data_IF_693549274050
#
_entry.id   IF_693549274050
#
_cell.length_a   1.000
_cell.length_b   1.000
_cell.length_c   1.000
_cell.angle_alpha   90.00
_cell.angle_beta   90.00
_cell.angle_gamma   90.00
#
_symmetry.space_group_name_H-M   'P 1'
#
loop_
_entity.id
_entity.type
_entity.pdbx_description
1 polymer ?
#
# COMPACT_ATOMS: atom_id res chain seq x y z
N UNK A 1 -20.98 -9.11 -25.44
CA UNK A 1 -21.00 -9.05 -24.08
C UNK A 1 -20.33 -9.64 -22.74
N UNK A 2 -19.27 -9.67 -22.72
CA UNK A 2 -18.12 -10.59 -22.00
C UNK A 2 -17.58 -9.68 -21.37
N UNK A 3 -18.32 -9.86 -19.83
CA UNK A 3 -17.10 -9.28 -18.97
C UNK A 3 -16.34 -10.43 -18.82
N UNK A 4 -14.97 -9.78 -18.87
CA UNK A 4 -13.55 -10.80 -18.63
C UNK A 4 -13.77 -10.62 -17.20
N UNK A 5 -13.95 -11.19 -15.83
CA UNK A 5 -13.41 -12.18 -14.62
C UNK A 5 -11.73 -11.67 -14.78
N UNK A 6 -11.18 -11.07 -14.47
CA UNK A 6 -10.02 -11.41 -14.29
C UNK A 6 -9.47 -12.07 -12.84
N UNK A 7 -9.45 -13.83 -13.23
CA UNK A 7 -8.88 -14.22 -11.89
C UNK A 7 -7.53 -14.53 -11.51
N UNK A 8 -7.18 -14.13 -10.41
CA UNK A 8 -6.05 -14.50 -9.39
C UNK A 8 -5.54 -15.34 -9.93
N UNK A 9 -4.79 -15.91 -10.14
CA UNK A 9 -4.79 -17.64 -9.80
C UNK A 9 -3.85 -17.82 -7.58
N UNK A 10 -5.02 -18.64 -7.04
CA UNK A 10 -4.82 -18.52 -5.91
C UNK A 10 -3.94 -19.75 -5.61
N UNK A 11 -2.57 -19.56 -5.41
CA UNK A 11 -1.30 -20.32 -5.54
C UNK A 11 -1.31 -20.43 -3.98
N UNK A 12 -2.11 -21.21 -3.24
CA UNK A 12 -1.90 -21.27 -2.06
C UNK A 12 -1.37 -23.10 -1.91
N UNK A 13 0.09 -22.17 -1.85
CA UNK A 13 0.75 -23.41 -1.23
C UNK A 13 0.82 -23.91 0.18
N UNK A 14 0.59 -25.09 0.08
CA UNK A 14 0.20 -25.83 1.44
C UNK A 14 1.66 -26.16 2.35
N UNK A 15 1.38 -24.40 2.78
CA UNK A 15 2.52 -24.70 4.10
C UNK A 15 2.11 -25.92 5.24
N UNK A 16 2.89 -26.65 5.23
CA UNK A 16 3.02 -27.59 6.44
C UNK A 16 2.33 -27.04 7.64
N UNK A 17 1.36 -27.83 8.50
CA UNK A 17 0.74 -27.30 9.41
C UNK A 17 1.78 -27.15 11.28
N UNK A 18 3.14 -26.93 10.96
CA UNK A 18 3.82 -27.38 12.10
C UNK A 18 4.71 -25.76 12.60
N UNK A 19 4.41 -24.52 11.39
CA UNK A 19 4.64 -23.24 11.77
C UNK A 19 4.00 -22.57 12.18
N UNK A 20 2.59 -22.43 13.02
CA UNK A 20 2.07 -21.97 13.77
C UNK A 20 2.88 -20.82 14.73
N UNK A 21 2.76 -19.66 14.58
CA UNK A 21 3.85 -18.94 15.94
C UNK A 21 2.95 -18.91 16.98
N UNK A 22 3.72 -19.36 18.12
CA UNK A 22 3.09 -19.62 19.48
C UNK A 22 2.35 -18.39 19.83
N UNK A 23 1.06 -18.37 20.41
CA UNK A 23 0.18 -17.11 20.47
C UNK A 23 0.99 -16.54 21.40
N UNK A 24 1.17 -15.47 21.67
CA UNK A 24 1.53 -14.46 22.73
C UNK A 24 0.94 -15.34 24.25
N UNK A 25 1.47 -14.98 25.29
CA UNK A 25 0.66 -15.67 26.32
C UNK A 25 0.37 -14.16 26.77
N UNK A 26 -1.49 -14.44 27.22
CA UNK A 26 -2.01 -13.38 27.40
C UNK A 26 -3.04 -12.67 26.83
N UNK A 27 -3.00 -12.88 25.27
CA UNK A 27 -3.77 -12.79 24.39
C UNK A 27 -5.42 -12.62 24.55
N UNK A 28 -6.71 -11.81 24.87
CA UNK A 28 -8.44 -12.73 24.94
C UNK A 28 -8.20 -12.34 23.79
N UNK A 29 -8.77 -13.97 23.81
CA UNK A 29 -8.72 -14.93 22.29
C UNK A 29 -10.22 -14.16 21.59
N UNK A 30 -11.32 -13.87 22.28
CA UNK A 30 -12.42 -13.08 21.68
C UNK A 30 -12.11 -11.80 21.16
N UNK A 31 -11.39 -11.19 21.64
CA UNK A 31 -10.70 -9.50 20.96
C UNK A 31 -9.71 -10.15 19.98
N UNK A 32 -8.93 -11.45 20.20
CA UNK A 32 -7.49 -11.60 18.80
C UNK A 32 -8.90 -12.25 18.01
N UNK A 33 -10.03 -13.02 17.91
CA UNK A 33 -10.36 -13.14 16.67
C UNK A 33 -11.34 -12.24 15.96
N UNK A 34 -11.66 -11.35 16.79
CA UNK A 34 -12.49 -10.12 16.13
C UNK A 34 -11.74 -9.13 15.39
N UNK A 35 -10.46 -9.12 15.58
CA UNK A 35 -9.09 -8.57 14.91
C UNK A 35 -9.42 -8.78 13.94
N UNK A 36 -8.95 -10.02 13.97
CA UNK A 36 -8.52 -10.92 12.77
C UNK A 36 -9.90 -11.12 11.61
N UNK A 37 -10.65 -10.99 12.02
CA UNK A 37 -11.96 -10.96 11.32
C UNK A 37 -12.16 -9.42 10.29
N UNK A 38 -11.86 -8.59 11.23
CA UNK A 38 -11.96 -7.61 10.57
C UNK A 38 -10.95 -7.59 9.99
N UNK A 39 -9.55 -8.00 9.68
CA UNK A 39 -8.78 -7.80 9.00
C UNK A 39 -9.26 -8.42 7.23
N UNK A 40 -10.25 -9.73 7.14
CA UNK A 40 -10.51 -10.03 5.98
C UNK A 40 -11.18 -9.13 5.09
N UNK A 41 -11.21 -7.73 5.89
CA UNK A 41 -11.67 -6.74 4.86
C UNK A 41 -10.78 -5.63 4.10
N UNK A 42 -8.96 -6.33 4.37
CA UNK A 42 -8.47 -5.56 3.63
C UNK A 42 -8.37 -6.40 2.39
N UNK A 43 -8.65 -8.07 2.10
CA UNK A 43 -8.72 -8.58 0.92
C UNK A 43 -10.22 -8.78 0.53
N UNK A 44 -10.96 -8.69 1.19
CA UNK A 44 -12.39 -8.85 0.51
C UNK A 44 -13.18 -7.81 1.28
N UNK A 45 -14.32 -7.30 -0.38
CA UNK A 45 -15.16 -6.00 0.00
C UNK A 45 -16.48 -6.84 0.87
N UNK A 46 -16.78 -8.09 1.01
CA UNK A 46 -17.79 -8.73 2.14
C UNK A 46 -17.50 -9.91 2.34
N UNK A 47 -17.86 -10.34 3.43
CA UNK A 47 -17.04 -11.91 4.26
C UNK A 47 -19.08 -12.29 4.59
N UNK A 48 -19.03 -14.13 4.47
CA UNK A 48 -19.74 -14.48 4.93
C UNK A 48 -19.48 -15.20 5.99
N UNK A 49 -20.95 -15.85 6.88
CA UNK A 49 -20.36 -16.23 8.03
C UNK A 49 -20.04 -17.81 8.00
N UNK A 50 -19.91 -18.33 7.21
CA UNK A 50 -20.02 -19.77 6.92
C UNK A 50 -18.61 -19.58 6.30
N UNK A 51 -17.89 -18.76 5.54
CA UNK A 51 -16.63 -18.93 5.08
C UNK A 51 -15.65 -18.34 5.87
N UNK A 52 -15.72 -16.97 6.92
CA UNK A 52 -15.34 -16.94 8.15
C UNK A 52 -14.89 -17.80 9.03
N UNK A 53 -16.24 -18.91 9.25
CA UNK A 53 -16.03 -19.80 10.30
C UNK A 53 -14.92 -21.27 9.65
N UNK A 54 -14.68 -21.14 8.25
CA UNK A 54 -14.35 -22.40 7.93
C UNK A 54 -12.30 -21.48 7.96
N UNK A 55 -12.14 -20.29 7.58
CA UNK A 55 -11.22 -19.84 7.35
C UNK A 55 -9.98 -19.46 8.36
N UNK A 56 -11.03 -19.35 9.70
CA UNK A 56 -10.73 -19.10 11.24
C UNK A 56 -10.87 -20.13 11.92
N UNK A 57 -11.21 -21.35 11.38
CA UNK A 57 -11.34 -22.62 12.55
C UNK A 57 -12.65 -22.25 13.20
N UNK A 58 -13.11 -21.87 13.43
CA UNK A 58 -14.07 -21.43 14.76
C UNK A 58 -15.68 -21.73 13.95
N UNK A 59 -16.66 -21.78 15.37
CA UNK A 59 -18.04 -22.43 14.87
C UNK A 59 -18.78 -21.43 14.30
N UNK A 60 -19.79 -21.90 13.71
CA UNK A 60 -20.69 -20.27 12.98
C UNK A 60 -21.09 -19.81 14.16
N UNK A 61 -21.60 -20.19 15.37
CA UNK A 61 -22.47 -19.84 16.07
C UNK A 61 -21.57 -18.09 16.87
N UNK A 62 -20.18 -18.66 17.10
CA UNK A 62 -18.84 -17.91 17.75
C UNK A 62 -18.88 -16.50 16.26
N UNK A 63 -18.56 -17.01 15.06
CA UNK A 63 -18.70 -15.46 13.95
C UNK A 63 -19.92 -15.20 14.14
N UNK A 64 -21.04 -15.81 14.32
CA UNK A 64 -21.97 -15.13 13.93
C UNK A 64 -22.54 -13.93 15.13
N UNK A 65 -22.15 -14.34 16.51
CA UNK A 65 -22.04 -13.29 17.44
C UNK A 65 -21.25 -12.33 17.77
N UNK A 66 -19.59 -13.05 16.79
CA UNK A 66 -18.77 -11.78 16.69
C UNK A 66 -19.37 -10.73 15.34
N UNK A 67 -20.14 -10.58 14.31
CA UNK A 67 -20.53 -9.78 13.50
C UNK A 67 -21.76 -9.43 13.98
N UNK A 68 -22.56 -10.22 14.87
CA UNK A 68 -23.74 -9.30 15.04
C UNK A 68 -23.07 -7.83 16.79
N UNK A 69 -22.39 -8.10 17.36
CA UNK A 69 -21.57 -7.28 17.89
C UNK A 69 -21.12 -6.16 17.29
N UNK A 70 -20.18 -6.46 16.18
CA UNK A 70 -19.32 -5.68 15.34
C UNK A 70 -20.65 -5.10 14.74
N UNK A 71 -22.08 -5.32 14.00
CA UNK A 71 -22.67 -4.82 13.55
C UNK A 71 -23.68 -3.77 14.56
N UNK A 72 -23.65 -3.91 15.81
CA UNK A 72 -24.40 -3.52 16.84
C UNK A 72 -23.60 -1.97 17.05
N UNK A 73 -22.31 -2.15 16.89
CA UNK A 73 -20.97 -1.30 17.27
C UNK A 73 -21.16 -0.14 15.54
N UNK A 74 -21.87 -0.54 14.60
CA UNK A 74 -21.76 -0.29 13.60
C UNK A 74 -20.28 -0.43 12.45
N UNK A 75 -19.02 -1.06 13.12
CA UNK A 75 -18.14 -2.02 12.43
C UNK A 75 -18.44 -2.52 11.00
N UNK A 76 -19.40 -3.22 11.07
CA UNK A 76 -20.07 -4.20 9.65
C UNK A 76 -21.48 -4.23 9.41
N UNK A 77 -22.16 -3.73 8.49
CA UNK A 77 -23.32 -3.94 7.86
C UNK A 77 -23.63 -5.12 7.21
N UNK A 78 -24.70 -5.73 7.31
CA UNK A 78 -24.70 -6.76 6.72
C UNK A 78 -25.84 -6.57 5.42
N UNK A 79 -25.64 -6.67 4.18
CA UNK A 79 -26.45 -6.65 2.62
C UNK A 79 -27.68 -7.42 2.78
N UNK A 80 -28.89 -6.89 2.73
CA UNK A 80 -30.06 -7.36 2.95
C UNK A 80 -30.50 -8.38 1.72
N UNK A 81 -29.74 -8.42 0.64
CA UNK A 81 -29.95 -9.18 -0.20
C UNK A 81 -28.82 -10.36 -0.38
N UNK A 82 -27.80 -10.59 -0.14
CA UNK A 82 -27.08 -11.30 -0.10
C UNK A 82 -26.64 -11.77 1.53
N UNK A 83 -26.93 -11.34 1.91
CA UNK A 83 -26.65 -11.58 3.84
C UNK A 83 -25.21 -11.73 3.97
N UNK A 84 -24.30 -11.40 2.89
CA UNK A 84 -22.87 -10.72 3.41
C UNK A 84 -22.89 -10.16 4.39
N UNK A 85 -21.62 -9.66 4.93
CA UNK A 85 -21.29 -8.32 5.27
C UNK A 85 -20.38 -7.58 4.75
N UNK A 86 -20.43 -5.99 5.03
CA UNK A 86 -19.60 -5.18 4.65
C UNK A 86 -19.30 -4.57 5.68
N UNK A 87 -17.94 -3.43 5.21
CA UNK A 87 -17.25 -2.79 6.37
C UNK A 87 -18.72 -1.66 6.53
N UNK A 88 -18.56 -1.40 7.92
CA UNK A 88 -19.29 -0.13 7.94
C UNK A 88 -18.84 1.14 8.63
N UNK A 89 -20.21 2.14 9.00
CA UNK A 89 -19.77 3.38 8.86
C UNK A 89 -18.21 3.84 9.79
N UNK A 90 -18.78 3.63 11.43
CA UNK A 90 -17.63 3.16 12.13
C UNK A 90 -16.23 2.49 12.10
N UNK A 91 -16.31 1.79 11.58
CA UNK A 91 -14.78 1.76 10.85
C UNK A 91 -14.11 2.66 9.55
N UNK A 92 -15.09 2.80 8.93
CA UNK A 92 -14.54 4.30 7.95
C UNK A 92 -14.64 5.80 8.62
N UNK A 93 -15.32 6.01 9.92
CA UNK A 93 -15.18 6.96 10.81
C UNK A 93 -14.09 6.94 11.49
N UNK A 94 -13.40 5.96 12.23
CA UNK A 94 -12.21 5.58 12.66
C UNK A 94 -11.09 5.85 11.97
N UNK A 95 -11.11 5.19 10.61
CA UNK A 95 -9.72 5.61 9.51
C UNK A 95 -9.88 6.70 9.35
N UNK A 96 -10.83 7.74 9.10
CA UNK A 96 -10.99 8.72 8.72
C UNK A 96 -10.23 10.19 9.50
N UNK A 97 -10.62 9.41 10.91
CA UNK A 97 -10.48 10.58 11.98
C UNK A 97 -8.69 10.14 12.12
N UNK A 98 -8.23 8.67 12.15
CA UNK A 98 -6.86 8.51 12.28
C UNK A 98 -6.08 9.05 11.39
N UNK A 99 -6.44 9.02 9.80
CA UNK A 99 -5.47 9.43 9.00
C UNK A 99 -5.80 11.11 8.71
N UNK A 100 -6.67 11.55 8.84
CA UNK A 100 -6.67 13.37 9.16
C UNK A 100 -6.05 13.77 10.23
N UNK A 101 -5.83 12.90 11.28
CA UNK A 101 -4.75 13.31 12.71
C UNK A 101 -3.37 13.04 11.75
N UNK A 102 -3.18 12.19 10.45
CA UNK A 102 -1.81 12.44 10.14
C UNK A 102 -1.71 14.18 9.56
N UNK A 103 -0.55 14.29 10.12
CA UNK A 103 -0.29 15.98 10.10
C UNK A 103 0.68 15.95 8.43
N UNK A 104 1.23 15.13 8.34
CA UNK A 104 2.52 14.98 6.73
C UNK A 104 0.98 15.19 5.61
N UNK A 105 -0.41 14.27 6.12
CA UNK A 105 -1.64 14.34 5.09
C UNK A 105 -1.96 15.64 4.36
N UNK A 106 -2.33 16.85 5.54
CA UNK A 106 -2.98 17.78 5.63
C UNK A 106 -1.86 18.72 5.07
N UNK A 107 -0.48 18.32 5.46
CA UNK A 107 0.60 19.48 5.26
C UNK A 107 0.53 19.41 3.42
N UNK A 108 0.44 17.62 3.26
CA UNK A 108 1.33 17.22 1.81
C UNK A 108 0.04 17.39 0.43
N UNK A 109 -1.10 17.84 1.14
CA UNK A 109 -2.38 17.73 -0.02
C UNK A 109 -2.41 19.03 -1.03
N UNK A 110 -1.73 20.39 -0.97
CA UNK A 110 -1.48 21.39 -1.37
C UNK A 110 -0.07 20.97 -2.34
N UNK A 111 1.05 20.26 -1.74
CA UNK A 111 2.00 19.54 -2.76
C UNK A 111 1.29 18.80 -3.87
N UNK A 112 0.75 17.61 -3.68
CA UNK A 112 -0.26 16.72 -4.71
C UNK A 112 -0.80 17.87 -6.11
N UNK A 113 -1.50 18.39 -5.48
CA UNK A 113 -2.25 19.46 -6.22
C UNK A 113 -1.52 19.72 -7.12
N UNK A 114 -0.22 20.68 -6.35
CA UNK A 114 0.97 21.30 -7.16
C UNK A 114 1.08 20.42 -8.25
N UNK A 115 1.71 18.89 -7.57
CA UNK A 115 2.78 18.12 -8.70
C UNK A 115 1.70 17.75 -9.44
N UNK A 116 0.13 17.35 -9.56
CA UNK A 116 -0.54 16.83 -10.37
C UNK A 116 -0.39 18.05 -11.44
N UNK A 117 -0.71 19.27 -11.18
CA UNK A 117 -1.03 20.50 -11.82
C UNK A 117 0.55 20.43 -13.28
N UNK A 118 1.74 20.39 -12.71
CA UNK A 118 2.84 20.48 -13.36
C UNK A 118 2.99 19.35 -13.81
N UNK A 119 2.47 18.00 -13.95
CA UNK A 119 3.27 16.53 -14.57
C UNK A 119 2.07 16.46 -15.45
N UNK A 120 0.86 16.91 -15.13
CA UNK A 120 -0.76 16.46 -15.73
C UNK A 120 -1.15 14.92 -15.27
N UNK A 121 -0.56 14.41 -14.28
CA UNK A 121 -0.56 13.12 -14.27
C UNK A 121 -1.05 12.63 -13.02
N UNK A 122 -1.57 11.21 -12.34
CA UNK A 122 -1.65 11.16 -11.47
C UNK A 122 -0.72 11.35 -10.09
N UNK A 123 -0.70 11.65 -8.35
CA UNK A 123 0.08 11.56 -7.46
C UNK A 123 -0.37 11.11 -6.59
N UNK A 124 0.73 10.41 -5.59
CA UNK A 124 0.40 9.97 -4.33
C UNK A 124 1.53 10.33 -3.73
N UNK A 125 0.58 10.33 -1.79
CA UNK A 125 1.75 10.39 -0.95
C UNK A 125 1.62 8.71 -0.39
N UNK A 126 3.10 8.36 0.14
CA UNK A 126 2.90 7.18 0.24
C UNK A 126 4.18 7.09 1.91
N UNK A 127 3.62 6.24 2.65
CA UNK A 127 4.64 6.05 3.63
C UNK A 127 5.00 4.66 4.47
N UNK A 128 5.80 4.12 4.35
CA UNK A 128 6.24 2.64 5.13
C UNK A 128 5.00 2.32 6.08
N UNK A 129 4.40 1.30 5.56
CA UNK A 129 3.71 0.30 6.41
C UNK A 129 4.86 -0.87 6.75
N UNK A 130 5.10 -1.15 7.89
CA UNK A 130 6.31 -1.99 8.37
C UNK A 130 7.06 -1.79 7.92
N UNK A 131 7.66 -2.96 7.77
CA UNK A 131 9.45 -2.75 6.99
C UNK A 131 9.22 -2.74 5.69
N UNK A 132 8.65 -3.78 4.65
CA UNK A 132 8.69 -4.23 3.82
C UNK A 132 7.23 -3.60 2.92
N UNK A 133 6.65 -2.43 2.71
CA UNK A 133 5.30 -2.47 2.54
C UNK A 133 5.23 -1.07 2.36
N UNK A 134 4.17 -0.45 1.87
CA UNK A 134 4.52 0.86 1.27
C UNK A 134 2.64 1.23 1.47
N UNK A 135 2.27 2.00 2.37
CA UNK A 135 0.79 2.65 2.48
C UNK A 135 0.50 3.90 1.54
N UNK A 136 -0.57 3.92 0.56
CA UNK A 136 -0.59 5.27 -0.15
C UNK A 136 -2.24 5.97 0.86
N UNK A 137 -1.35 7.29 1.52
CA UNK A 137 -2.09 8.21 2.64
C UNK A 137 -3.06 8.99 1.81
N UNK A 138 -2.82 9.78 0.60
CA UNK A 138 -3.58 10.59 -0.25
C UNK A 138 -3.03 10.54 -1.33
N UNK A 139 -3.86 11.37 -2.68
CA UNK A 139 -3.40 11.62 -3.72
C UNK A 139 -4.46 12.51 -4.65
N UNK A 140 -4.21 12.94 -5.70
CA UNK A 140 -5.05 13.15 -7.06
C UNK A 140 -4.76 12.66 -7.83
N UNK A 141 -5.63 12.38 -7.96
CA UNK A 141 -5.89 11.94 -10.26
C UNK A 141 -5.92 13.11 -10.78
N UNK A 142 -5.06 12.28 -12.30
CA UNK A 142 -5.05 13.06 -13.36
C UNK A 142 -6.66 13.61 -14.03
N UNK A 143 -6.50 14.50 -14.75
CA UNK A 143 -7.57 14.62 -15.49
C UNK A 143 -7.81 14.20 -16.95
N UNK A 144 -6.71 13.44 -17.41
CA UNK A 144 -6.49 12.93 -18.36
C UNK A 144 -7.67 11.90 -18.30
N UNK A 145 -8.34 11.18 -19.62
CA UNK A 145 -9.33 10.57 -19.94
C UNK A 145 -8.16 8.59 -20.10
N UNK A 146 -7.57 8.93 -20.20
CA UNK A 146 -6.61 7.78 -19.40
C UNK A 146 -5.71 8.05 -18.74
N UNK A 147 -5.83 7.04 -17.62
CA UNK A 147 -4.84 7.74 -16.36
C UNK A 147 -4.58 6.52 -15.43
N UNK A 148 -3.92 6.60 -14.75
CA UNK A 148 -3.41 5.63 -13.42
C UNK A 148 -4.78 6.24 -12.35
N UNK A 149 -5.43 5.48 -11.87
CA UNK A 149 -6.93 5.16 -10.99
C UNK A 149 -6.30 6.04 -9.44
N UNK A 150 -6.76 6.16 -7.91
CA UNK A 150 -6.59 6.40 -6.81
C UNK A 150 -5.99 4.90 -5.84
N UNK A 151 -4.91 5.14 -5.64
CA UNK A 151 -4.25 4.13 -4.54
C UNK A 151 -4.62 4.28 -3.05
N UNK A 152 -5.27 5.53 -2.88
CA UNK A 152 -5.46 5.68 -1.37
C UNK A 152 -6.12 4.40 -0.54
N UNK A 153 -5.11 4.14 0.80
CA UNK A 153 -5.33 2.81 1.42
C UNK A 153 -4.87 1.75 0.75
N UNK A 154 -4.27 1.59 -0.29
CA UNK A 154 -3.61 0.60 -1.05
C UNK A 154 -2.03 0.33 0.26
N UNK A 155 -1.99 -1.21 0.03
CA UNK A 155 -1.05 -1.61 0.57
C UNK A 155 -0.61 -2.79 -0.78
N UNK A 156 1.35 -2.09 -1.12
CA UNK A 156 1.73 -2.76 -2.13
C UNK A 156 3.19 -2.93 -1.57
N UNK A 157 4.11 -4.40 -2.19
CA UNK A 157 5.44 -4.43 -1.48
C UNK A 157 6.50 -3.35 -1.88
N UNK A 158 7.22 -2.45 -0.72
CA UNK A 158 7.92 -1.95 -1.33
C UNK A 158 8.93 -1.88 -2.05
N UNK A 159 9.62 -2.85 -2.15
CA UNK A 159 10.73 -3.27 -3.11
C UNK A 159 10.37 -3.02 -5.07
N UNK A 160 8.82 -3.17 -4.73
CA UNK A 160 8.17 -3.23 -6.24
C UNK A 160 7.39 -2.23 -6.74
N UNK A 161 7.69 -0.61 -5.85
CA UNK A 161 6.96 0.55 -5.66
C UNK A 161 8.56 1.73 -5.87
N UNK A 162 7.70 2.32 -6.94
CA UNK A 162 9.35 3.43 -6.59
C UNK A 162 8.82 4.56 -5.40
N UNK A 163 7.92 4.51 -5.33
CA UNK A 163 7.55 4.95 -3.61
C UNK A 163 8.36 4.18 -2.18
N UNK A 164 8.08 2.79 -2.29
CA UNK A 164 8.85 2.08 -1.78
C UNK A 164 10.39 1.90 -1.47
N UNK A 165 11.03 2.17 -2.78
CA UNK A 165 12.98 1.97 -3.08
C UNK A 165 12.96 3.56 -2.72
N UNK A 166 12.53 4.58 -2.59
CA UNK A 166 12.91 5.69 -2.44
C UNK A 166 12.57 5.65 -0.89
N UNK A 167 11.75 4.75 -0.44
CA UNK A 167 11.66 4.93 1.14
C UNK A 167 12.71 3.91 1.87
N UNK A 168 13.08 2.67 1.05
CA UNK A 168 13.85 1.50 0.84
C UNK A 168 15.84 1.83 1.30
N UNK A 169 15.93 3.05 0.08
CA UNK A 169 16.90 3.51 0.15
C UNK A 169 17.72 4.45 1.23
N UNK A 170 17.10 4.58 2.34
CA UNK A 170 17.41 5.45 3.67
C UNK A 170 18.28 4.50 4.63
N UNK A 171 17.84 2.98 4.26
CA UNK A 171 18.15 2.18 5.23
C UNK A 171 19.45 1.36 4.23
N UNK A 172 20.70 0.86 5.45
CA UNK A 172 21.86 0.42 4.71
C UNK A 172 21.60 -0.80 4.10
N UNK A 173 22.96 -1.59 3.75
CA UNK A 173 22.37 -2.52 2.38
C UNK A 173 22.06 -3.83 3.92
N UNK A 174 22.67 -3.89 4.97
CA UNK A 174 22.46 -4.66 5.86
C UNK A 174 21.10 -5.04 6.50
N UNK A 175 20.55 -3.58 6.46
CA UNK A 175 19.18 -3.17 7.10
C UNK A 175 18.46 -3.86 6.11
N UNK A 176 18.68 -3.96 4.91
CA UNK A 176 17.86 -4.30 3.49
C UNK A 176 18.23 -5.67 3.56
N UNK A 177 18.98 -6.52 3.74
CA UNK A 177 19.08 -8.17 3.35
C UNK A 177 18.77 -8.48 5.34
N UNK A 178 18.14 -7.80 6.22
CA UNK A 178 17.95 -8.19 7.13
C UNK A 178 16.15 -8.77 6.96
N UNK A 179 15.43 -7.49 6.02
CA UNK A 179 14.33 -7.36 5.70
C UNK A 179 13.65 -8.70 4.99
N UNK A 180 14.60 -9.15 3.92
CA UNK A 180 14.55 -9.98 3.07
C UNK A 180 15.34 -11.49 3.27
N UNK A 181 15.23 -11.94 4.29
CA UNK A 181 16.18 -13.13 4.84
C UNK A 181 16.37 -14.48 3.90
N UNK A 182 15.35 -14.54 3.37
CA UNK A 182 15.52 -15.84 1.91
C UNK A 182 16.33 -15.28 0.74
N UNK A 183 16.78 -13.91 0.29
CA UNK A 183 17.27 -13.16 -0.57
C UNK A 183 16.11 -13.12 -1.84
N UNK A 184 14.65 -13.80 -1.67
CA UNK A 184 14.15 -13.96 -2.82
C UNK A 184 12.67 -12.96 -2.59
N UNK A 185 12.44 -11.93 -3.51
CA UNK A 185 11.54 -10.59 -3.53
C UNK A 185 10.34 -11.64 -4.08
N UNK A 186 8.74 -11.22 -3.77
CA UNK A 186 7.56 -11.55 -4.47
C UNK A 186 7.66 -10.63 -5.60
N UNK A 187 6.86 -11.03 -6.72
CA UNK A 187 6.76 -11.10 -8.45
C UNK A 187 5.65 -10.60 -7.98
N UNK A 188 4.96 -9.29 -8.49
CA UNK A 188 3.46 -9.22 -8.81
C UNK A 188 3.53 -8.78 -9.91
N UNK A 189 4.81 -8.62 -10.90
CA UNK A 189 4.73 -8.86 -12.50
C UNK A 189 5.96 -9.36 -12.56
N UNK A 190 5.59 -9.63 -14.14
CA UNK A 190 7.31 -9.93 -14.67
C UNK A 190 8.30 -9.40 -14.60
N UNK A 191 8.20 -7.83 -14.37
CA UNK A 191 9.08 -7.34 -14.78
C UNK A 191 9.12 -6.72 -13.15
N UNK A 192 9.06 -7.31 -12.01
CA UNK A 192 9.41 -6.77 -10.63
C UNK A 192 10.49 -7.79 -10.53
N UNK A 193 11.32 -6.93 -9.78
CA UNK A 193 12.69 -7.12 -9.19
C UNK A 193 12.67 -8.14 -8.11
N UNK A 194 13.21 -9.67 -8.38
CA UNK A 194 13.12 -11.29 -7.82
C UNK A 194 14.67 -11.36 -6.27
N UNK A 195 15.26 -10.66 -6.68
CA UNK A 195 16.45 -10.82 -6.03
C UNK A 195 16.96 -9.85 -5.00
N UNK A 196 17.32 -9.92 -3.66
CA UNK A 196 18.09 -9.20 -2.96
C UNK A 196 19.50 -8.75 -3.51
N UNK A 197 20.14 -9.41 -4.11
CA UNK A 197 20.93 -8.30 -4.84
C UNK A 197 20.75 -7.23 -5.49
N UNK A 198 19.82 -7.64 -6.70
CA UNK A 198 19.48 -6.80 -7.47
C UNK A 198 18.50 -5.38 -7.05
N UNK A 199 17.62 -5.81 -5.92
CA UNK A 199 17.17 -4.76 -5.15
C UNK A 199 18.15 -3.55 -4.74
N UNK A 200 19.63 -4.31 -4.15
CA UNK A 200 20.67 -3.72 -3.57
C UNK A 200 21.44 -2.78 -4.65
N UNK A 201 21.30 -2.77 -5.56
CA UNK A 201 22.08 -2.53 -6.87
C UNK A 201 20.88 -1.22 -7.23
N UNK A 202 19.85 -1.62 -7.27
CA UNK A 202 18.90 -0.42 -7.82
C UNK A 202 18.62 0.91 -6.66
N UNK A 203 19.11 0.18 -5.57
CA UNK A 203 18.65 0.85 -4.01
C UNK A 203 20.21 2.03 -4.14
N UNK A 204 21.34 1.24 -4.34
CA UNK A 204 22.48 2.19 -4.71
C UNK A 204 22.24 3.43 -5.61
N UNK A 205 21.58 2.68 -6.57
CA UNK A 205 21.68 3.99 -7.81
C UNK A 205 20.09 5.03 -7.40
N UNK A 206 19.34 4.84 -6.77
CA UNK A 206 18.54 5.64 -6.10
C UNK A 206 18.82 6.46 -4.99
N UNK A 207 20.14 5.93 -4.46
CA UNK A 207 20.54 7.05 -3.54
C UNK A 207 21.55 7.52 -4.00
N UNK A 208 21.88 7.30 -5.18
CA UNK A 208 22.94 8.09 -5.54
C UNK A 208 22.01 9.70 -6.85
N UNK A 209 20.80 9.01 -7.47
CA UNK A 209 19.87 9.79 -8.26
C UNK A 209 18.85 10.67 -7.64
N UNK A 210 18.79 10.33 -6.21
CA UNK A 210 17.35 11.12 -5.46
C UNK A 210 16.40 10.58 -5.92
N UNK A 211 15.86 9.48 -6.94
CA UNK A 211 14.44 9.30 -7.06
C UNK A 211 14.97 8.04 -7.38
N UNK A 212 13.51 7.28 -7.52
CA UNK A 212 13.31 5.96 -7.86
C UNK A 212 12.26 6.05 -9.06
N UNK A 213 12.56 4.84 -10.06
CA UNK A 213 11.45 5.07 -11.01
C UNK A 213 10.96 3.57 -11.30
N UNK A 214 9.95 3.28 -11.72
CA UNK A 214 9.35 1.78 -11.96
C UNK A 214 8.55 1.82 -13.16
N UNK A 215 8.59 0.67 -13.56
CA UNK A 215 8.24 0.40 -15.12
C UNK A 215 7.51 -0.64 -14.81
N UNK A 216 6.58 -0.70 -14.54
CA UNK A 216 5.18 -2.06 -14.40
C UNK A 216 5.74 -3.09 -13.87
N UNK A 217 6.44 -2.67 -12.58
CA UNK A 217 6.89 -3.69 -11.45
C UNK A 217 5.50 -4.19 -10.31
N UNK A 218 4.49 -3.14 -10.36
CA UNK A 218 3.86 -3.29 -9.03
C UNK A 218 2.73 -3.91 -10.10
N UNK A 219 2.46 -3.18 -11.20
CA UNK A 219 1.32 -3.12 -12.14
C UNK A 219 1.99 -3.08 -13.54
N UNK A 220 1.64 -3.92 -14.22
CA UNK A 220 1.89 -4.08 -15.48
C UNK A 220 2.41 -2.99 -16.66
N UNK A 221 0.77 -1.83 -16.77
CA UNK A 221 0.83 -1.29 -17.18
C UNK A 221 0.72 0.31 -16.76
N UNK A 222 1.78 0.50 -15.46
CA UNK A 222 1.69 1.44 -14.95
C UNK A 222 3.33 1.69 -14.50
N UNK A 223 4.03 3.02 -15.33
CA UNK A 223 5.05 3.37 -14.50
C UNK A 223 5.17 4.67 -13.77
N UNK A 224 5.74 4.87 -12.71
CA UNK A 224 6.06 5.55 -11.53
C UNK A 224 7.10 6.30 -11.74
N UNK A 225 7.38 7.38 -10.82
CA UNK A 225 8.59 8.09 -10.57
C UNK A 225 8.39 8.77 -9.19
N UNK A 226 9.52 8.73 -8.11
CA UNK A 226 9.08 8.98 -6.81
C UNK A 226 10.21 9.60 -5.95
N UNK A 227 10.39 10.53 -4.91
CA UNK A 227 11.19 10.84 -4.77
C UNK A 227 10.94 11.02 -3.16
N UNK A 228 11.88 11.10 -2.15
CA UNK A 228 11.44 11.28 -0.59
C UNK A 228 11.22 12.23 -0.08
N UNK A 229 10.80 12.78 0.81
CA UNK A 229 10.51 13.83 1.76
C UNK A 229 10.86 14.14 2.78
N UNK A 230 12.02 14.84 2.96
CA UNK A 230 12.91 14.87 3.88
C UNK A 230 12.69 15.89 4.95
N UNK A 231 12.70 16.01 6.34
CA UNK A 231 12.35 17.22 6.78
C UNK A 231 13.76 17.74 7.04
N UNK A 232 13.77 19.42 7.52
CA UNK A 232 14.82 19.90 8.21
C UNK A 232 16.18 19.51 8.71
N UNK A 233 15.86 18.39 9.37
CA UNK A 233 16.52 17.39 10.16
C UNK A 233 17.48 16.21 9.34
N UNK A 234 17.28 15.99 8.20
CA UNK A 234 17.10 15.44 6.95
C UNK A 234 16.40 14.01 7.04
N UNK A 235 15.76 13.77 8.34
CA UNK A 235 14.36 12.44 8.00
C UNK A 235 13.53 12.58 7.19
N UNK A 236 13.65 11.21 6.52
CA UNK A 236 12.72 10.89 5.55
C UNK A 236 11.04 10.58 6.64
N UNK A 237 10.06 11.72 5.81
CA UNK A 237 8.85 11.61 6.69
C UNK A 237 7.80 10.64 5.44
N UNK A 238 8.04 10.89 4.12
CA UNK A 238 7.15 10.00 3.72
C UNK A 238 7.55 10.00 2.01
N UNK A 239 7.18 10.11 0.68
CA UNK A 239 7.74 9.78 -0.24
C UNK A 239 6.26 10.45 -0.92
N UNK A 240 6.42 11.29 -2.11
CA UNK A 240 5.90 11.65 -3.22
C UNK A 240 6.10 11.26 -4.39
N UNK A 241 5.00 10.64 -5.15
CA UNK A 241 5.21 9.29 -6.54
C UNK A 241 4.44 10.62 -7.53
N UNK A 242 4.65 10.44 -8.97
CA UNK A 242 3.87 10.43 -9.71
C UNK A 242 3.34 9.20 -10.60
N UNK A 243 2.57 8.77 -11.13
CA UNK A 243 2.40 7.89 -12.14
C UNK A 243 1.53 7.90 -13.10
N UNK A 244 1.99 7.62 -14.21
CA UNK A 244 1.50 7.37 -15.46
C UNK A 244 1.19 6.15 -16.28
N UNK A 245 -0.04 5.60 -17.31
CA UNK A 245 0.26 4.91 -18.29
C UNK A 245 1.28 4.76 -18.67
N UNK A 246 2.09 3.32 -18.93
CA UNK A 246 3.07 2.52 -19.06
C UNK A 246 3.61 3.35 -20.74
N UNK A 247 2.60 3.61 -21.48
CA UNK A 247 2.81 4.18 -23.28
C UNK A 247 3.05 5.26 -23.08
N UNK A 248 3.06 6.16 -21.83
CA UNK A 248 3.05 8.20 -22.06
C UNK A 248 4.73 7.71 -21.24
N UNK A 249 4.95 6.73 -20.69
CA UNK A 249 6.76 6.91 -19.87
C UNK A 249 7.60 6.49 -20.31
N UNK A 250 7.84 7.43 -21.44
CA UNK A 250 9.57 6.77 -21.72
C UNK A 250 10.47 7.74 -21.19
N UNK A 251 12.12 7.74 -21.37
CA UNK A 251 12.78 8.04 -20.61
C UNK A 251 13.13 9.72 -20.60
N UNK A 252 11.94 10.81 -21.82
CA UNK A 252 12.04 11.66 -21.44
C UNK A 252 11.27 12.22 -19.95
N UNK A 253 10.29 11.70 -19.95
CA UNK A 253 9.29 11.71 -19.39
C UNK A 253 9.37 11.11 -17.84
N UNK A 254 10.54 10.53 -17.61
CA UNK A 254 11.39 10.15 -16.08
C UNK A 254 11.82 11.11 -16.08
N UNK A 255 12.52 11.50 -16.95
CA UNK A 255 13.91 12.56 -16.92
C UNK A 255 13.31 14.13 -16.31
N UNK A 256 12.23 14.69 -16.91
CA UNK A 256 11.56 15.80 -16.34
C UNK A 256 10.60 15.57 -14.94
N UNK A 257 9.81 14.40 -14.92
CA UNK A 257 9.10 14.12 -14.00
C UNK A 257 9.83 13.81 -12.67
N UNK A 258 10.93 12.76 -12.57
CA UNK A 258 11.90 13.49 -11.73
C UNK A 258 12.60 14.35 -11.18
N UNK A 259 12.50 15.44 -11.91
CA UNK A 259 13.04 16.28 -11.76
C UNK A 259 11.78 17.28 -10.74
N UNK A 260 10.81 17.47 -11.35
CA UNK A 260 9.49 18.08 -10.92
C UNK A 260 9.44 17.50 -9.45
N UNK A 261 9.08 16.27 -9.45
CA UNK A 261 8.84 15.28 -7.92
C UNK A 261 9.73 15.65 -7.00
N UNK A 262 11.29 15.93 -7.25
CA UNK A 262 12.26 16.26 -6.36
C UNK A 262 12.07 17.64 -5.61
N UNK A 263 12.09 18.32 -6.78
CA UNK A 263 11.59 20.05 -6.05
C UNK A 263 10.51 19.88 -5.42
N UNK A 264 9.35 19.83 -5.81
CA UNK A 264 8.22 19.35 -4.83
C UNK A 264 8.20 19.22 -3.57
N UNK A 265 9.08 17.81 -3.63
CA UNK A 265 9.27 17.13 -2.39
C UNK A 265 10.20 17.47 -1.36
N UNK A 266 11.01 18.68 -2.05
CA UNK A 266 12.14 19.20 -1.01
C UNK A 266 10.99 20.69 -0.57
N UNK A 267 10.82 21.27 -1.25
CA UNK A 267 9.82 22.87 -1.28
C UNK A 267 8.43 21.67 0.05
N UNK A 268 8.15 20.87 -0.08
CA UNK A 268 7.17 20.19 0.62
C UNK A 268 8.05 19.83 2.39
N UNK A 269 8.81 19.42 2.16
CA UNK A 269 10.26 18.87 3.22
C UNK A 269 10.52 20.19 4.06
N UNK A 270 10.89 21.29 3.67
CA UNK A 270 10.93 22.62 4.29
C UNK A 270 9.57 22.87 5.11
N UNK A 271 8.32 22.76 5.10
CA UNK A 271 7.38 22.49 5.77
C UNK A 271 6.68 22.00 6.67
N UNK A 272 7.12 20.45 6.32
CA UNK A 272 7.18 19.42 7.30
C UNK A 272 8.23 19.80 8.36
N UNK A 273 8.18 19.90 9.47
CA UNK A 273 8.75 20.40 10.85
C UNK A 273 8.78 19.46 11.97
#
# INVERSE_FOLDING_TARGET
MCKSRMRYPACVEQVSEDARPSRPGGLIGAVDNVLRLLRLFEDHEMIRVNQVARDMGLSRSTVHRMLATLSHHQFVEQDELSRAYKPGPALVDIGLSVVSKIEIRAISHTALVSLRDLTGETVHLGIMRGDTSVLFLDGVESDQIVRTGSRIGRILPAHATATGKVLLAERTDEQIAALYPSGVLEAPTPRTVTSLGELLEELAEVRRLGYAANHGESEADVAAVAAAVRDKRGHVRCALVTTAPLSRADDAWVKTTAATVMRVARELGDRVG
#
